data_IF_858148937208
#
_entry.id   IF_858148937208
#
_cell.length_a   1.000
_cell.length_b   1.000
_cell.length_c   1.000
_cell.angle_alpha   90.00
_cell.angle_beta   90.00
_cell.angle_gamma   90.00
#
_symmetry.space_group_name_H-M   'P 1'
#
loop_
_entity.id
_entity.type
_entity.pdbx_description
1 polymer ?
#
# COMPACT_ATOMS: atom_id res chain seq x y z
N UNK A 1 -0.44 11.95 -9.59
CA UNK A 1 -1.62 12.13 -9.77
C UNK A 1 -2.16 13.44 -8.72
N UNK A 2 -2.26 14.87 -9.38
CA UNK A 2 -2.27 15.49 -7.62
C UNK A 2 -3.45 15.68 -7.85
N UNK A 3 -4.01 15.38 -6.59
CA UNK A 3 -5.52 15.26 -5.90
C UNK A 3 -5.61 16.94 -5.33
N UNK A 4 -6.56 17.64 -6.01
CA UNK A 4 -6.59 19.23 -5.59
C UNK A 4 -7.95 18.76 -4.66
N UNK A 5 -7.09 18.63 -3.20
CA UNK A 5 -8.21 18.69 -2.03
C UNK A 5 -9.84 19.68 -2.23
N UNK A 6 -9.16 20.99 -2.68
CA UNK A 6 -10.54 22.24 -2.85
C UNK A 6 -11.67 21.41 -3.91
N UNK A 7 -11.43 20.70 -4.63
CA UNK A 7 -12.30 19.80 -5.29
C UNK A 7 -13.03 18.67 -5.00
N UNK A 8 -12.36 18.44 -4.14
CA UNK A 8 -12.94 17.12 -3.34
C UNK A 8 -13.55 17.99 -2.50
N UNK A 9 -13.47 18.44 -2.03
CA UNK A 9 -14.71 19.38 -0.79
C UNK A 9 -15.57 19.81 -1.42
N UNK A 10 -15.66 20.83 -2.50
CA UNK A 10 -16.92 20.89 -3.42
C UNK A 10 -17.57 19.84 -3.59
N UNK A 11 -17.03 18.37 -4.17
CA UNK A 11 -17.79 17.69 -4.75
C UNK A 11 -18.36 16.98 -3.19
N UNK A 12 -17.46 16.56 -2.32
CA UNK A 12 -18.83 16.33 -0.95
C UNK A 12 -19.80 16.97 -0.46
N UNK A 13 -19.61 18.13 -0.79
CA UNK A 13 -20.98 19.13 -0.03
C UNK A 13 -22.07 18.79 -1.33
N UNK A 14 -21.94 18.86 -2.55
CA UNK A 14 -22.72 18.58 -3.17
C UNK A 14 -23.58 17.05 -3.36
N UNK A 15 -22.82 16.12 -2.43
CA UNK A 15 -23.61 14.76 -1.90
C UNK A 15 -24.69 14.71 -1.29
N UNK A 16 -25.94 13.47 -0.85
CA UNK A 16 -26.70 14.28 -0.26
C UNK A 16 -26.32 13.68 0.80
N UNK A 17 -27.15 13.88 2.19
CA UNK A 17 -26.77 13.95 3.64
C UNK A 17 -26.41 12.53 3.78
N UNK A 18 -26.66 11.28 3.58
CA UNK A 18 -26.96 9.97 3.88
C UNK A 18 -25.14 9.69 3.47
N UNK A 19 -24.82 10.40 1.99
CA UNK A 19 -23.96 9.83 1.47
C UNK A 19 -22.42 10.48 2.06
N UNK A 20 -22.75 12.07 2.53
CA UNK A 20 -21.83 12.38 3.51
C UNK A 20 -21.58 11.71 4.94
N UNK A 21 -22.53 11.06 5.66
CA UNK A 21 -22.67 10.45 6.74
C UNK A 21 -21.58 9.00 6.57
N UNK A 22 -22.26 8.28 5.21
CA UNK A 22 -21.12 7.28 5.02
C UNK A 22 -19.55 7.44 4.98
N UNK A 23 -19.17 8.50 4.23
CA UNK A 23 -17.93 8.75 4.14
C UNK A 23 -17.24 9.52 5.75
N UNK A 24 -18.00 9.66 6.20
CA UNK A 24 -17.88 10.26 7.75
C UNK A 24 -17.84 8.88 8.58
N UNK A 25 -18.56 8.34 8.72
CA UNK A 25 -18.46 6.47 9.18
C UNK A 25 -16.95 5.99 8.74
N UNK A 26 -17.22 5.80 7.55
CA UNK A 26 -15.75 5.21 6.99
C UNK A 26 -14.32 6.01 7.03
N UNK A 27 -14.53 7.23 7.38
CA UNK A 27 -13.42 7.98 7.95
C UNK A 27 -13.05 7.01 9.61
N UNK A 28 -14.05 7.19 10.09
CA UNK A 28 -14.13 6.66 11.67
C UNK A 28 -13.44 5.24 12.09
N UNK A 29 -14.19 4.34 11.27
CA UNK A 29 -13.18 3.04 10.69
C UNK A 29 -12.01 2.87 10.58
N UNK A 30 -11.27 4.07 9.66
CA UNK A 30 -10.12 3.28 8.97
C UNK A 30 -9.58 4.51 10.14
N UNK A 31 -9.47 5.35 11.07
CA UNK A 31 -8.87 5.84 12.33
C UNK A 31 -9.13 4.51 13.38
N UNK A 32 -9.94 4.33 13.79
CA UNK A 32 -10.05 2.86 14.44
C UNK A 32 -9.47 1.08 13.92
N UNK A 33 -9.06 1.17 12.59
CA UNK A 33 -8.41 -0.02 12.29
C UNK A 33 -6.94 0.92 11.92
N UNK A 34 -7.06 2.03 11.98
CA UNK A 34 -4.69 2.67 11.90
C UNK A 34 -5.29 3.31 12.78
N UNK A 35 -5.33 3.14 14.66
CA UNK A 35 -4.77 4.17 15.68
C UNK A 35 -3.42 4.26 15.37
N UNK A 36 -3.23 5.43 14.84
CA UNK A 36 -1.35 5.71 14.49
C UNK A 36 -0.64 5.21 13.82
N UNK A 37 -0.25 5.96 12.54
CA UNK A 37 0.93 5.63 12.14
C UNK A 37 1.89 6.76 11.05
N UNK A 38 2.37 7.07 12.06
CA UNK A 38 3.18 8.32 11.22
C UNK A 38 2.81 9.77 10.92
N UNK A 39 1.71 9.43 10.03
CA UNK A 39 0.85 10.80 10.01
C UNK A 39 0.67 12.02 10.64
N UNK A 40 0.32 11.53 12.17
CA UNK A 40 -0.12 12.50 12.99
C UNK A 40 1.32 13.49 13.68
N UNK A 41 2.36 12.57 13.84
CA UNK A 41 3.53 12.98 14.48
C UNK A 41 4.06 13.61 13.31
N UNK A 42 4.04 13.53 11.81
CA UNK A 42 4.75 14.65 10.98
C UNK A 42 4.10 15.73 11.01
N UNK A 43 2.87 15.75 10.75
CA UNK A 43 2.17 17.32 11.22
C UNK A 43 2.40 18.06 12.53
N UNK A 44 2.87 17.46 13.26
CA UNK A 44 3.28 18.05 14.76
C UNK A 44 4.77 18.10 14.64
N UNK A 45 5.66 17.58 13.76
CA UNK A 45 6.98 17.51 13.55
C UNK A 45 7.61 18.87 12.42
N UNK A 46 6.75 19.22 11.81
CA UNK A 46 7.13 20.24 10.86
C UNK A 46 7.08 21.97 11.47
N UNK A 47 6.31 22.00 12.48
CA UNK A 47 6.76 22.77 13.23
C UNK A 47 8.26 23.16 14.22
N UNK A 48 8.83 22.10 14.32
CA UNK A 48 10.26 22.37 15.34
C UNK A 48 11.36 21.79 14.48
N UNK A 49 11.58 21.05 13.73
CA UNK A 49 12.38 20.68 13.04
C UNK A 49 13.31 20.72 12.24
N UNK A 50 13.52 22.08 11.70
CA UNK A 50 14.40 22.61 10.40
C UNK A 50 15.96 22.18 10.57
N UNK A 51 16.27 21.32 11.51
CA UNK A 51 17.29 20.37 11.38
C UNK A 51 17.69 19.01 12.32
N UNK A 52 17.61 18.08 10.93
CA UNK A 52 18.05 16.55 11.09
C UNK A 52 17.94 16.09 10.05
N UNK A 53 18.94 15.51 9.50
CA UNK A 53 18.93 14.47 7.99
C UNK A 53 17.77 14.04 7.36
N UNK A 54 18.17 14.02 5.82
CA UNK A 54 16.90 13.30 5.77
C UNK A 54 16.77 11.39 6.19
N UNK A 55 15.38 11.32 6.54
CA UNK A 55 15.22 10.27 7.17
C UNK A 55 15.86 8.67 5.31
N UNK A 56 16.16 8.02 5.98
CA UNK A 56 16.73 7.25 4.87
C UNK A 56 15.69 6.46 4.02
N UNK A 57 16.01 6.37 2.59
CA UNK A 57 14.87 5.89 2.22
C UNK A 57 14.52 4.55 2.54
N UNK A 58 13.41 3.83 2.52
CA UNK A 58 12.99 2.25 3.34
C UNK A 58 13.62 1.35 2.72
N UNK A 59 14.31 1.61 1.24
CA UNK A 59 15.20 0.69 0.32
C UNK A 59 16.19 0.80 1.19
N UNK A 60 16.63 1.92 1.58
CA UNK A 60 18.12 2.16 2.20
C UNK A 60 18.30 1.42 3.50
N UNK A 61 17.20 1.49 4.35
CA UNK A 61 17.37 0.98 5.66
C UNK A 61 16.89 -0.66 5.36
N UNK A 62 16.67 -1.14 4.06
CA UNK A 62 16.45 -2.74 4.26
C UNK A 62 17.42 -3.29 3.86
N UNK A 63 18.56 -2.67 2.29
CA UNK A 63 19.71 -3.19 1.98
C UNK A 63 20.64 -2.87 3.33
N UNK A 64 20.40 -1.99 4.21
CA UNK A 64 21.80 -2.11 5.21
C UNK A 64 20.82 -3.05 6.41
N UNK A 65 19.94 -3.56 6.61
CA UNK A 65 20.05 -4.55 7.58
C UNK A 65 19.66 -5.82 6.72
N UNK A 66 19.56 -5.86 5.51
CA UNK A 66 19.25 -7.61 5.23
C UNK A 66 20.46 -7.56 4.09
N UNK A 67 21.06 -6.59 4.08
CA UNK A 67 22.25 -6.56 2.39
C UNK A 67 21.26 -6.92 1.19
N UNK A 68 22.51 -6.56 0.14
CA UNK A 68 21.97 -6.63 -1.15
C UNK A 68 21.28 -7.97 -1.01
N UNK A 69 19.88 -7.97 -2.12
CA UNK A 69 19.38 -9.03 -2.65
C UNK A 69 20.64 -9.85 -3.54
N UNK A 70 21.49 -10.73 -3.20
CA UNK A 70 22.28 -11.14 -4.26
C UNK A 70 21.45 -12.86 -4.55
N UNK A 71 20.47 -13.00 -5.20
CA UNK A 71 19.89 -14.28 -5.99
C UNK A 71 21.09 -15.03 -6.92
N UNK A 72 21.47 -16.03 -6.66
CA UNK A 72 22.28 -17.00 -7.85
C UNK A 72 21.50 -17.38 -8.78
N UNK A 73 20.26 -17.63 -8.41
CA UNK A 73 19.24 -17.95 -9.60
C UNK A 73 19.25 -16.71 -10.90
N UNK A 74 19.29 -17.33 -11.85
CA UNK A 74 18.62 -16.44 -13.03
C UNK A 74 17.64 -16.19 -13.41
N UNK A 75 17.09 -14.97 -14.14
CA UNK A 75 15.94 -14.49 -14.24
C UNK A 75 15.08 -15.80 -15.32
N UNK A 76 15.61 -16.88 -15.58
CA UNK A 76 14.77 -17.88 -16.29
C UNK A 76 15.20 -18.95 -15.11
N UNK A 77 15.25 -19.02 -14.73
CA UNK A 77 15.58 -20.52 -13.42
C UNK A 77 14.78 -19.95 -12.68
N UNK A 78 14.42 -18.54 -12.24
CA UNK A 78 13.27 -18.25 -11.40
C UNK A 78 11.96 -18.08 -11.77
N UNK A 79 11.59 -18.03 -12.92
CA UNK A 79 10.35 -17.95 -13.95
C UNK A 79 10.08 -19.34 -14.12
N UNK A 80 11.25 -20.16 -14.44
CA UNK A 80 11.05 -21.90 -14.38
C UNK A 80 10.42 -22.46 -12.69
N UNK A 81 10.79 -21.96 -11.97
CA UNK A 81 10.94 -22.32 -10.57
C UNK A 81 9.30 -22.08 -9.93
N UNK A 82 9.07 -20.59 -10.55
CA UNK A 82 7.14 -20.23 -10.09
C UNK A 82 6.81 -21.42 -11.09
N UNK A 83 7.01 -21.65 -12.68
CA UNK A 83 6.03 -22.54 -13.15
C UNK A 83 5.74 -24.04 -13.36
N UNK A 84 7.16 -24.40 -12.22
CA UNK A 84 6.80 -26.12 -12.03
C UNK A 84 6.57 -25.87 -10.25
N UNK A 85 6.65 -24.65 -9.56
CA UNK A 85 6.00 -25.31 -8.28
C UNK A 85 4.09 -24.11 -8.01
N UNK A 86 4.00 -24.11 -9.39
CA UNK A 86 2.16 -24.16 -9.66
C UNK A 86 2.07 -25.70 -9.71
N UNK A 87 1.34 -25.61 -8.35
CA UNK A 87 -0.16 -26.14 -8.42
C UNK A 87 -1.17 -26.28 -9.40
N UNK A 88 -1.69 -27.00 -10.23
CA UNK A 88 -2.76 -26.84 -11.14
C UNK A 88 -3.87 -26.57 -10.03
N UNK A 89 -4.48 -25.65 -10.09
CA UNK A 89 -5.56 -24.40 -9.87
C UNK A 89 -6.61 -25.31 -9.93
N UNK A 90 -7.50 -25.29 -8.76
CA UNK A 90 -9.02 -25.98 -8.95
C UNK A 90 -9.61 -25.46 -10.16
N UNK A 91 -9.39 -24.97 -10.88
CA UNK A 91 -9.97 -24.12 -12.44
C UNK A 91 -9.28 -24.97 -13.31
N UNK A 92 -8.19 -25.18 -13.46
CA UNK A 92 -7.66 -25.79 -14.34
C UNK A 92 -7.96 -27.81 -14.37
N UNK A 93 -8.55 -28.24 -13.16
CA UNK A 93 -8.68 -29.38 -12.75
C UNK A 93 -10.35 -29.35 -13.51
N UNK A 94 -11.05 -28.52 -13.57
CA UNK A 94 -12.45 -28.35 -13.91
C UNK A 94 -12.74 -28.45 -15.31
N UNK A 95 -11.71 -28.00 -16.32
CA UNK A 95 -11.64 -28.05 -17.19
C UNK A 95 -11.55 -29.18 -18.25
N UNK A 96 -10.47 -29.87 -17.83
CA UNK A 96 -9.62 -31.46 -18.25
C UNK A 96 -10.69 -32.76 -17.76
N UNK A 97 -11.70 -31.96 -16.94
CA UNK A 97 -12.86 -33.40 -16.57
C UNK A 97 -14.16 -32.61 -17.24
N UNK A 98 -14.11 -31.92 -18.88
CA UNK A 98 -15.29 -31.84 -19.50
C UNK A 98 -15.00 -32.35 -21.15
N UNK A 99 -14.18 -32.63 -21.43
CA UNK A 99 -13.56 -33.56 -22.04
C UNK A 99 -13.49 -35.23 -21.99
#
# INVERSE_FOLDING_TARGET
>A
MLIKFEEVCQDIDTLPEEAQLLILDFIQLLKKRYPSTELENKIRENDVLSTLSPKPHPLDTFIEKYGAWEDELTAEEIVKEIYDSRTVSNYDIAILNRL
#
